data_IF_516268624138
#
_entry.id   IF_516268624138
#
_cell.length_a   1.000
_cell.length_b   1.000
_cell.length_c   1.000
_cell.angle_alpha   90.00
_cell.angle_beta   90.00
_cell.angle_gamma   90.00
#
_symmetry.space_group_name_H-M   'P 1'
#
loop_
_entity.id
_entity.type
_entity.pdbx_description
1 polymer ?
#
# COMPACT_ATOMS: atom_id res chain seq x y z
N UNK A 1 -4.80 19.06 -2.84
CA UNK A 1 -5.01 17.84 -3.75
C UNK A 1 -5.01 17.81 -4.98
N UNK A 2 -5.01 17.96 -6.05
CA UNK A 2 -5.16 18.04 -7.41
C UNK A 2 -6.73 17.42 -7.32
N UNK A 3 -8.10 17.99 -7.87
CA UNK A 3 -9.05 17.22 -7.63
C UNK A 3 -9.51 16.89 -8.67
N UNK A 4 -8.48 16.43 -9.76
CA UNK A 4 -8.83 15.92 -10.97
C UNK A 4 -8.07 13.91 -11.11
N UNK A 5 -7.50 13.47 -9.61
CA UNK A 5 -6.98 12.17 -9.80
C UNK A 5 -7.57 11.09 -9.21
N UNK A 6 -7.83 10.22 -10.14
CA UNK A 6 -8.70 9.17 -9.31
C UNK A 6 -7.81 7.56 -9.78
N UNK A 7 -8.39 6.85 -8.54
CA UNK A 7 -7.26 5.31 -7.96
C UNK A 7 -8.54 4.53 -9.06
N UNK A 8 -7.64 3.84 -9.52
CA UNK A 8 -8.50 2.71 -10.35
C UNK A 8 -7.42 1.28 -9.84
N UNK A 9 -8.28 0.47 -9.44
CA UNK A 9 -7.44 -1.13 -9.33
C UNK A 9 -7.99 -1.84 -10.15
N UNK A 10 -6.80 -2.54 -10.78
CA UNK A 10 -6.65 -3.09 -12.03
C UNK A 10 -7.13 -4.63 -12.12
N UNK A 11 -6.65 -5.18 -10.36
CA UNK A 11 -7.27 -6.87 -10.95
C UNK A 11 -8.30 -7.14 -9.80
N UNK A 12 -9.06 -8.24 -9.89
CA UNK A 12 -9.97 -8.68 -9.00
C UNK A 12 -9.80 -9.13 -7.86
N UNK A 13 -8.51 -10.24 -7.93
CA UNK A 13 -7.75 -10.39 -6.77
C UNK A 13 -6.96 -10.22 -6.09
N UNK A 14 -6.25 -10.26 -5.13
CA UNK A 14 -5.39 -9.93 -4.73
C UNK A 14 -4.21 -10.51 -4.64
N UNK A 15 -2.91 -9.64 -5.45
CA UNK A 15 -1.66 -10.03 -5.58
C UNK A 15 -0.77 -10.56 -4.67
N UNK A 16 -0.98 -10.19 -3.90
CA UNK A 16 -0.47 -10.45 -1.90
C UNK A 16 -1.72 -10.45 -0.76
N UNK A 17 -1.00 -10.69 0.56
CA UNK A 17 -1.57 -10.61 1.72
C UNK A 17 -0.78 -11.06 2.82
N UNK A 18 -0.62 -10.14 3.75
CA UNK A 18 -0.11 -10.47 4.80
C UNK A 18 -1.81 -11.27 5.72
N UNK A 19 -1.76 -11.34 7.34
CA UNK A 19 -2.57 -11.87 8.19
C UNK A 19 -3.73 -10.56 8.28
N UNK A 20 -4.06 -9.89 7.95
CA UNK A 20 -5.12 -8.83 8.12
C UNK A 20 -5.14 -7.63 6.79
N UNK A 21 -4.61 -8.01 5.62
CA UNK A 21 -4.99 -7.10 4.43
C UNK A 21 -4.63 -7.90 3.07
N UNK A 22 -5.38 -6.91 2.36
CA UNK A 22 -5.61 -7.78 0.84
C UNK A 22 -4.58 -6.89 0.36
N UNK A 23 -3.52 -7.01 -0.96
CA UNK A 23 -2.77 -6.52 -1.69
C UNK A 23 -3.20 -6.42 -2.97
N UNK A 24 -3.30 -5.34 -3.77
CA UNK A 24 -4.09 -5.33 -4.83
C UNK A 24 -3.21 -4.07 -6.18
N UNK A 25 -2.67 -4.50 -6.97
CA UNK A 25 -2.52 -3.50 -8.17
C UNK A 25 -4.27 -2.78 -8.47
N UNK A 26 -2.54 -1.30 -8.58
CA UNK A 26 -3.96 -0.46 -9.54
C UNK A 26 -3.23 1.14 -10.08
N UNK A 27 -3.56 2.06 -10.34
CA UNK A 27 -3.18 3.06 -11.25
C UNK A 27 -4.06 4.17 -10.64
N UNK A 28 -3.01 5.69 -10.01
CA UNK A 28 -3.47 6.50 -9.96
C UNK A 28 -3.83 7.43 -11.75
N UNK A 29 -4.45 7.57 -11.61
CA UNK A 29 -4.96 8.45 -13.34
C UNK A 29 -5.39 10.14 -13.25
N UNK A 30 -5.26 10.87 -14.31
CA UNK A 30 -6.15 11.82 -14.44
C UNK A 30 -7.06 11.70 -15.40
N UNK A 31 -8.03 11.81 -15.32
CA UNK A 31 -9.09 11.77 -16.40
C UNK A 31 -9.02 13.16 -17.63
N UNK A 32 -9.38 12.28 -18.94
CA UNK A 32 -9.11 13.95 -19.81
C UNK A 32 -10.57 13.90 -20.92
N UNK A 33 -10.34 15.10 -21.40
CA UNK A 33 -11.29 15.26 -22.37
C UNK A 33 -11.54 13.84 -23.55
N UNK A 34 -12.81 13.58 -23.70
CA UNK A 34 -13.34 12.75 -24.58
C UNK A 34 -13.20 10.93 -23.80
N UNK A 35 -13.29 10.60 -22.77
CA UNK A 35 -13.13 9.65 -22.43
C UNK A 35 -12.05 9.09 -21.80
N UNK A 36 -10.68 9.67 -22.22
CA UNK A 36 -9.50 9.36 -22.21
C UNK A 36 -8.92 9.59 -20.89
N UNK A 37 -8.09 8.83 -19.94
CA UNK A 37 -6.87 8.70 -18.87
C UNK A 37 -6.13 8.38 -19.04
N UNK A 38 -5.09 9.29 -18.76
CA UNK A 38 -3.61 9.61 -18.16
C UNK A 38 -2.96 8.82 -17.11
N UNK A 39 -2.10 7.98 -17.45
CA UNK A 39 -1.57 7.17 -15.83
C UNK A 39 -0.74 8.29 -15.32
N UNK A 40 -0.47 8.48 -14.76
CA UNK A 40 0.48 9.00 -13.64
C UNK A 40 1.19 7.81 -13.07
N UNK A 41 0.95 7.27 -12.22
CA UNK A 41 1.33 6.29 -11.56
C UNK A 41 0.89 4.82 -11.39
N UNK A 42 1.48 3.50 -11.20
CA UNK A 42 1.77 2.30 -11.27
C UNK A 42 1.19 2.25 -9.25
N UNK A 43 0.56 1.77 -8.58
CA UNK A 43 0.47 1.46 -7.14
C UNK A 43 0.12 0.29 -6.82
N UNK A 44 0.32 0.21 -5.78
CA UNK A 44 -0.15 -0.87 -5.01
C UNK A 44 -1.44 -0.33 -3.81
N UNK A 45 -2.91 -0.84 -3.79
CA UNK A 45 -3.41 -0.59 -3.31
C UNK A 45 -4.01 -1.77 -1.77
N UNK A 46 -3.76 -1.38 -0.36
CA UNK A 46 -3.54 -1.93 0.76
C UNK A 46 -5.30 -1.88 1.36
N UNK A 47 -5.98 -3.07 1.50
CA UNK A 47 -7.53 -2.88 2.32
C UNK A 47 -7.10 -3.97 3.16
N UNK A 48 -7.94 -2.79 4.32
CA UNK A 48 -7.80 -4.18 5.70
C UNK A 48 -8.91 -5.28 5.38
N UNK A 49 -8.27 -6.37 5.73
CA UNK A 49 -8.88 -7.43 5.85
C UNK A 49 -9.88 -7.75 6.87
N UNK A 50 -11.06 -8.28 7.16
CA UNK A 50 -11.97 -8.47 8.61
C UNK A 50 -11.16 -9.46 8.96
N UNK A 51 -11.46 -9.64 10.76
CA UNK A 51 -10.40 -10.01 11.73
C UNK A 51 -11.50 -11.42 11.97
N UNK A 52 -11.44 -12.78 11.60
CA UNK A 52 -12.33 -13.72 11.71
C UNK A 52 -12.71 -13.32 13.82
N UNK A 53 -14.26 -13.23 14.10
CA UNK A 53 -14.67 -13.06 15.37
C UNK A 53 -15.33 -12.45 15.89
N UNK A 54 -16.71 -13.28 16.70
CA UNK A 54 -18.02 -13.05 16.64
C UNK A 54 -18.32 -11.92 17.11
N UNK A 55 -18.90 -10.90 16.44
CA UNK A 55 -19.34 -9.71 16.23
C UNK A 55 -19.79 -9.14 15.05
N UNK A 56 -20.44 -9.24 14.43
CA UNK A 56 -21.13 -8.67 13.07
C UNK A 56 -20.92 -7.14 12.79
N UNK A 57 -21.55 -6.48 13.71
CA UNK A 57 -22.36 -4.83 13.85
C UNK A 57 -20.49 -4.27 13.28
N UNK A 58 -19.35 -3.82 14.06
CA UNK A 58 -18.93 -2.99 14.35
C UNK A 58 -17.30 -3.15 13.72
N UNK A 59 -17.61 -4.03 12.48
CA UNK A 59 -16.27 -4.80 11.45
C UNK A 59 -15.90 -3.37 10.77
N UNK A 60 -16.77 -2.28 9.86
CA UNK A 60 -16.10 -1.58 9.08
C UNK A 60 -15.45 -0.54 9.85
N UNK A 61 -15.97 -0.20 10.97
CA UNK A 61 -15.13 0.95 11.79
C UNK A 61 -13.94 0.53 12.71
N UNK A 62 -13.80 -0.54 12.95
CA UNK A 62 -12.63 -1.13 13.37
C UNK A 62 -11.66 -1.93 12.25
N UNK A 63 -12.07 -1.57 11.00
CA UNK A 63 -11.26 -1.49 9.85
C UNK A 63 -10.55 -0.64 9.57
N UNK A 64 -11.33 0.68 9.41
CA UNK A 64 -11.04 2.04 9.73
C UNK A 64 -10.37 2.50 10.84
N UNK A 65 -10.73 2.08 11.77
CA UNK A 65 -9.45 2.35 13.17
C UNK A 65 -8.32 1.69 12.37
N UNK A 66 -8.38 0.93 12.40
CA UNK A 66 -7.02 -0.05 12.29
C UNK A 66 -6.39 0.52 11.12
N UNK A 67 -6.37 0.56 9.78
CA UNK A 67 -6.28 1.39 8.51
C UNK A 67 -5.78 2.74 8.75
N UNK A 68 -6.38 3.59 9.60
CA UNK A 68 -6.20 5.09 9.64
C UNK A 68 -5.14 4.85 10.81
N UNK A 69 -5.13 4.39 11.72
CA UNK A 69 -4.01 4.10 12.63
C UNK A 69 -2.54 3.63 11.76
N UNK A 70 -2.67 3.19 11.03
CA UNK A 70 -1.05 2.65 10.55
C UNK A 70 -1.43 3.36 9.65
N UNK A 71 -2.01 4.12 8.73
CA UNK A 71 -1.62 5.69 7.95
C UNK A 71 -1.26 6.72 9.03
N UNK A 72 -1.82 6.81 10.18
CA UNK A 72 -1.23 7.85 10.59
C UNK A 72 0.03 7.67 11.39
N UNK A 73 0.35 6.63 11.72
CA UNK A 73 1.99 6.18 12.23
C UNK A 73 2.53 5.94 10.98
N UNK A 74 2.27 5.33 9.81
CA UNK A 74 3.12 5.37 8.74
C UNK A 74 3.73 7.38 7.93
N UNK A 75 2.45 8.16 8.11
CA UNK A 75 2.60 9.80 7.92
C UNK A 75 3.22 10.12 8.41
N UNK A 76 3.66 9.80 9.91
CA UNK A 76 4.85 10.22 10.56
C UNK A 76 6.18 10.09 10.24
N UNK A 77 6.22 9.23 9.81
CA UNK A 77 7.87 8.83 9.67
C UNK A 77 8.66 9.48 8.19
N UNK A 78 9.76 10.32 9.05
CA UNK A 78 10.33 11.01 7.85
C UNK A 78 10.68 10.23 6.63
N UNK A 79 10.47 10.94 5.61
CA UNK A 79 10.67 10.31 4.31
C UNK A 79 12.00 9.75 4.45
N UNK A 80 12.45 8.79 3.58
CA UNK A 80 14.11 8.15 3.59
C UNK A 80 14.23 7.15 2.54
N UNK A 81 14.62 7.08 1.67
CA UNK A 81 15.14 6.69 0.33
C UNK A 81 15.18 5.17 0.56
N UNK A 82 15.05 4.62 1.44
CA UNK A 82 14.67 3.22 1.18
C UNK A 82 13.84 2.40 2.47
N UNK A 83 12.72 3.74 2.59
CA UNK A 83 11.24 3.37 3.11
C UNK A 83 10.56 3.66 2.22
N UNK A 84 9.16 2.62 1.78
CA UNK A 84 8.32 2.66 0.88
C UNK A 84 7.54 4.02 1.07
N UNK A 85 7.39 4.87 0.25
CA UNK A 85 6.50 6.31 0.78
C UNK A 85 5.42 6.01 0.77
N UNK A 86 4.49 6.72 1.33
CA UNK A 86 2.83 6.63 1.82
C UNK A 86 2.38 7.73 0.43
N UNK A 87 1.78 7.16 -0.29
CA UNK A 87 1.31 7.74 -1.17
C UNK A 87 -0.12 8.73 -1.09
N UNK A 88 -1.18 7.92 -0.54
CA UNK A 88 -2.40 8.30 -0.30
C UNK A 88 -3.34 7.55 0.89
N UNK A 89 -4.24 7.70 1.54
CA UNK A 89 -5.18 7.17 2.15
C UNK A 89 -6.56 7.42 1.23
N UNK A 90 -7.13 6.50 0.69
CA UNK A 90 -7.89 6.71 0.03
C UNK A 90 -9.59 5.40 0.55
N UNK A 91 -10.44 7.12 0.99
CA UNK A 91 -11.67 6.37 1.12
C UNK A 91 -12.56 6.08 0.12
N UNK A 92 -12.94 4.76 -0.45
CA UNK A 92 -13.82 4.30 -1.97
C UNK A 92 -14.92 4.19 -1.47
N UNK A 93 -15.65 5.20 -0.23
CA UNK A 93 -17.13 5.08 -0.50
C UNK A 93 -17.93 3.83 -0.69
N UNK A 94 -19.28 3.58 -0.65
CA UNK A 94 -20.55 2.62 -0.42
C UNK A 94 -19.84 1.66 0.81
N UNK A 95 -19.88 2.09 2.32
CA UNK A 95 -19.99 1.32 3.00
C UNK A 95 -18.14 0.46 3.56
N UNK A 96 -17.33 0.69 2.34
CA UNK A 96 -16.09 -0.25 2.12
C UNK A 96 -15.22 0.64 3.09
N UNK A 97 -14.15 -0.32 3.83
CA UNK A 97 -13.03 0.55 4.38
C UNK A 97 -12.44 0.92 3.51
N UNK A 98 -11.59 2.19 4.20
CA UNK A 98 -10.35 2.94 3.41
C UNK A 98 -9.25 2.33 3.19
N UNK A 99 -8.68 2.46 1.91
CA UNK A 99 -7.33 1.58 1.79
C UNK A 99 -5.88 2.71 1.80
N UNK A 100 -5.03 2.18 1.34
CA UNK A 100 -3.40 2.72 1.94
C UNK A 100 -3.03 2.66 0.32
N UNK A 101 -2.59 3.70 0.03
CA UNK A 101 -2.21 3.53 -1.83
C UNK A 101 -0.42 3.89 -1.27
N UNK A 102 0.55 2.92 -2.08
CA UNK A 102 1.76 3.24 -2.26
C UNK A 102 2.17 3.20 -3.32
N UNK A 103 3.57 3.34 -3.63
CA UNK A 103 4.27 3.03 -5.34
C UNK A 103 4.37 1.47 -5.79
N UNK A 104 3.98 1.11 -6.53
CA UNK A 104 4.35 -0.33 -7.35
C UNK A 104 6.15 -0.80 -7.16
N UNK A 105 6.09 -1.62 -6.60
CA UNK A 105 7.57 -1.81 -6.56
C UNK A 105 7.49 -3.14 -7.35
N UNK A 106 8.36 -3.53 -8.45
CA UNK A 106 8.22 -4.47 -9.31
C UNK A 106 9.08 -5.39 -8.76
N UNK A 107 10.30 -5.71 -8.10
CA UNK A 107 10.82 -6.43 -7.51
C UNK A 107 10.16 -7.27 -6.29
N UNK A 108 8.81 -7.00 -6.00
CA UNK A 108 8.07 -7.36 -4.65
C UNK A 108 8.73 -7.18 -3.36
N UNK A 109 8.28 -8.07 -2.39
CA UNK A 109 9.15 -8.39 -1.42
C UNK A 109 10.47 -8.44 -1.37
N UNK A 110 11.54 -8.52 -0.42
CA UNK A 110 12.91 -8.85 0.08
C UNK A 110 12.65 -10.59 -0.44
N UNK A 111 11.74 -11.16 0.62
CA UNK A 111 11.44 -12.57 0.50
C UNK A 111 10.93 -13.12 -0.77
N UNK A 112 10.52 -12.49 -1.72
CA UNK A 112 10.06 -13.45 -3.01
C UNK A 112 11.36 -12.61 -3.83
N UNK A 113 11.91 -11.86 -3.97
CA UNK A 113 13.31 -11.29 -4.43
C UNK A 113 14.43 -12.40 -4.10
N UNK A 114 14.51 -12.91 -3.05
CA UNK A 114 15.76 -13.90 -2.76
C UNK A 114 15.56 -14.81 -3.08
N UNK A 115 14.20 -15.47 -3.17
CA UNK A 115 13.82 -16.79 -4.14
C UNK A 115 14.28 -16.57 -5.26
N UNK A 116 13.91 -16.05 -5.95
CA UNK A 116 14.01 -15.79 -7.88
C UNK A 116 15.49 -15.11 -7.72
N UNK A 117 16.29 -15.16 -7.08
CA UNK A 117 17.88 -14.49 -6.70
C UNK A 117 18.89 -15.03 -5.72
N UNK A 118 19.37 -16.45 -5.72
CA UNK A 118 19.49 -17.18 -5.17
C UNK A 118 20.95 -16.38 -4.67
N UNK A 119 21.84 -15.71 -5.83
CA UNK A 119 23.26 -15.27 -5.63
C UNK A 119 23.26 -13.98 -5.24
N UNK A 120 21.90 -13.23 -5.11
CA UNK A 120 21.86 -11.65 -4.56
C UNK A 120 22.63 -11.67 -2.96
N UNK A 121 23.55 -10.64 -2.58
CA UNK A 121 23.95 -9.90 -1.42
C UNK A 121 23.38 -9.97 -0.66
N UNK A 122 22.85 -10.99 0.07
CA UNK A 122 21.87 -10.73 1.40
C UNK A 122 22.43 -9.45 2.63
N UNK A 123 23.73 -9.77 2.74
CA UNK A 123 24.37 -8.82 3.86
C UNK A 123 24.22 -7.10 2.94
N UNK A 124 24.30 -7.10 2.48
CA UNK A 124 24.13 -5.77 1.20
C UNK A 124 22.41 -5.29 1.58
N UNK A 125 21.43 -6.18 1.04
CA UNK A 125 20.19 -6.40 1.49
C UNK A 125 19.68 -5.65 3.43
N UNK A 126 20.55 -6.77 4.17
CA UNK A 126 20.45 -6.44 5.63
C UNK A 126 21.33 -4.62 5.95
N UNK A 127 21.98 -4.65 5.35
CA UNK A 127 22.82 -3.14 5.49
C UNK A 127 21.80 -1.83 4.70
N UNK A 128 21.18 -2.05 3.86
CA UNK A 128 20.21 -1.51 3.58
C UNK A 128 19.15 -1.31 4.51
N UNK A 129 18.49 -2.10 5.11
CA UNK A 129 17.49 -2.10 5.93
C UNK A 129 17.95 -1.58 7.54
N UNK A 130 19.00 -1.87 7.89
CA UNK A 130 19.74 -1.29 9.28
C UNK A 130 19.87 0.66 9.18
N UNK A 131 20.02 0.93 7.84
CA UNK A 131 20.39 2.16 7.63
C UNK A 131 18.91 3.15 7.89
N UNK A 132 18.01 2.56 7.42
CA UNK A 132 17.05 3.23 7.74
C UNK A 132 16.66 3.35 9.48
N UNK A 133 16.92 2.38 10.13
CA UNK A 133 16.42 2.40 11.59
C UNK A 133 17.56 3.29 12.35
N UNK A 134 19.21 3.49 12.32
CA UNK A 134 19.82 4.57 12.27
C UNK A 134 19.37 5.83 12.03
N UNK A 135 18.69 6.28 11.01
CA UNK A 135 18.51 7.77 10.64
C UNK A 135 16.49 7.98 11.72
N UNK A 136 16.34 7.39 11.90
CA UNK A 136 14.87 7.41 12.71
C UNK A 136 15.12 8.45 14.30
N UNK A 137 16.60 8.11 14.96
CA UNK A 137 16.62 8.77 16.31
C UNK A 137 17.51 9.92 15.91
#
# INVERSE_FOLDING_TARGET
MNPQTQVIQDDFYPCGGGGFSNIYKGRIVRPLPAGRVEVLNRVIIKFPRPTPGPGISNEVEDLRRRIRREYDAWNRVTPHVNNLPLLQFWEVGGGYPPAIITPYCPSGCVKDFLVNNPTADQLAIVHFILFVQSCQH
#
